data_IF_911414600689
#
_entry.id   IF_911414600689
#
_cell.length_a   1.000
_cell.length_b   1.000
_cell.length_c   1.000
_cell.angle_alpha   90.00
_cell.angle_beta   90.00
_cell.angle_gamma   90.00
#
_symmetry.space_group_name_H-M   'P 1'
#
loop_
_entity.id
_entity.type
_entity.pdbx_description
1 polymer ?
#
# COMPACT_ATOMS: atom_id res chain seq x y z
N UNK A 1 14.53 2.67 9.78
CA UNK A 1 13.33 2.21 10.28
C UNK A 1 12.39 2.42 9.38
N UNK A 2 11.01 1.63 9.69
CA UNK A 2 10.21 2.10 8.37
C UNK A 2 9.27 3.28 9.16
N UNK A 3 8.58 3.93 7.99
CA UNK A 3 8.11 5.04 8.17
C UNK A 3 6.84 5.30 6.91
N UNK A 4 5.68 5.61 7.49
CA UNK A 4 4.77 6.01 6.71
C UNK A 4 4.04 7.14 6.78
N UNK A 5 4.35 7.95 5.61
CA UNK A 5 3.97 9.55 5.41
C UNK A 5 2.40 9.65 4.60
N UNK A 6 1.55 10.34 5.30
CA UNK A 6 0.20 10.65 5.23
C UNK A 6 0.45 12.64 4.21
N UNK A 7 0.25 12.12 3.12
CA UNK A 7 0.23 13.44 2.92
C UNK A 7 -1.27 14.24 2.14
N UNK A 8 -1.61 15.53 2.52
CA UNK A 8 -2.59 16.07 2.07
C UNK A 8 -2.46 17.05 0.82
N UNK A 9 -2.53 16.62 -0.16
CA UNK A 9 -2.14 17.79 -1.26
C UNK A 9 -3.50 18.30 -1.79
N UNK A 10 -3.14 19.53 -2.63
CA UNK A 10 -4.59 19.87 -3.86
C UNK A 10 -4.30 19.24 -4.78
N UNK A 11 -5.29 18.63 -4.90
CA UNK A 11 -5.74 17.94 -6.86
C UNK A 11 -5.51 18.49 -7.85
N UNK A 12 -4.32 19.08 -7.93
CA UNK A 12 -3.72 19.83 -9.34
C UNK A 12 -3.19 19.13 -10.21
N UNK A 13 -2.74 19.03 -11.63
CA UNK A 13 -1.96 18.65 -12.51
C UNK A 13 -0.44 18.94 -12.29
N UNK A 14 0.54 17.78 -12.09
CA UNK A 14 1.98 17.94 -11.43
C UNK A 14 2.25 17.89 -10.35
N UNK A 15 1.08 18.08 -9.16
CA UNK A 15 1.43 17.83 -7.75
C UNK A 15 1.58 16.77 -7.41
N UNK A 16 1.57 15.38 -7.67
CA UNK A 16 1.89 14.10 -7.33
C UNK A 16 3.45 14.16 -8.00
N UNK A 17 3.83 14.63 -9.23
CA UNK A 17 5.38 14.83 -9.68
C UNK A 17 6.25 15.58 -9.05
N UNK A 18 5.84 16.64 -8.79
CA UNK A 18 6.34 17.44 -7.59
C UNK A 18 6.97 16.57 -6.29
N UNK A 19 6.19 16.25 -6.02
CA UNK A 19 6.75 15.10 -4.38
C UNK A 19 7.35 14.39 -5.10
N UNK A 20 7.22 13.11 -6.25
CA UNK A 20 7.69 11.88 -6.46
C UNK A 20 9.24 12.62 -6.87
N UNK A 21 9.40 14.01 -7.51
CA UNK A 21 10.34 14.64 -8.21
C UNK A 21 11.30 14.59 -6.67
N UNK A 22 10.54 15.52 -5.75
CA UNK A 22 11.36 15.83 -4.51
C UNK A 22 12.34 14.51 -3.84
N UNK A 23 11.47 13.48 -3.52
CA UNK A 23 11.77 12.23 -3.64
C UNK A 23 13.78 11.72 -4.24
N UNK A 24 13.17 11.19 -5.79
CA UNK A 24 13.98 11.44 -6.85
C UNK A 24 15.22 12.05 -6.43
N UNK A 25 15.16 13.95 -6.34
CA UNK A 25 16.32 14.26 -6.53
C UNK A 25 17.26 14.39 -4.85
N UNK A 26 16.91 13.96 -4.32
CA UNK A 26 17.22 13.66 -3.13
C UNK A 26 17.57 12.26 -2.74
N UNK A 27 17.59 11.31 -3.53
CA UNK A 27 17.54 10.10 -3.08
C UNK A 27 16.89 9.64 -2.01
N UNK A 28 15.65 9.59 -1.27
CA UNK A 28 15.11 9.29 -0.65
C UNK A 28 14.53 8.35 -1.48
N UNK A 29 14.45 7.18 -1.08
CA UNK A 29 14.04 5.40 -1.08
C UNK A 29 12.26 5.83 -1.39
N UNK A 30 11.56 5.24 -2.06
CA UNK A 30 9.92 4.95 -1.39
C UNK A 30 10.05 3.58 -2.03
N UNK A 31 8.98 2.63 -0.72
CA UNK A 31 8.88 1.97 -0.96
C UNK A 31 7.46 1.47 -1.62
N UNK A 32 6.51 1.86 -1.45
CA UNK A 32 5.27 2.11 -2.16
C UNK A 32 4.94 3.79 -1.46
N UNK A 33 4.26 3.74 -2.80
CA UNK A 33 3.06 5.17 -2.89
C UNK A 33 1.74 4.33 -3.10
N UNK A 34 0.77 5.01 -2.59
CA UNK A 34 -0.65 5.31 -2.66
C UNK A 34 -1.45 6.71 -3.02
N UNK A 35 -2.21 6.83 -3.69
CA UNK A 35 -2.99 8.29 -4.14
C UNK A 35 -3.92 7.86 -4.51
N UNK A 36 -5.50 9.15 -3.59
CA UNK A 36 -6.50 8.78 -4.38
C UNK A 36 -6.84 10.21 -4.04
N UNK A 37 -7.70 10.72 -4.75
CA UNK A 37 -8.98 11.81 -4.30
C UNK A 37 -9.81 11.62 -2.99
N UNK A 38 -9.51 12.34 -2.18
CA UNK A 38 -10.20 12.13 -0.99
C UNK A 38 -11.99 12.39 -0.99
N UNK A 39 -12.71 12.47 0.03
CA UNK A 39 -13.76 13.08 0.06
C UNK A 39 -14.17 14.37 -0.30
N UNK A 40 -13.16 15.38 -0.27
CA UNK A 40 -13.43 16.14 -1.21
C UNK A 40 -12.31 16.79 -2.10
N UNK A 41 -12.97 16.97 -3.44
CA UNK A 41 -12.84 16.60 -4.41
C UNK A 41 -11.57 17.49 -5.38
N UNK A 42 -11.38 18.71 -4.33
CA UNK A 42 -10.15 19.79 -4.49
C UNK A 42 -8.91 19.17 -4.07
N UNK A 43 -9.15 17.95 -3.01
CA UNK A 43 -7.82 17.28 -2.35
C UNK A 43 -7.64 16.08 -2.47
N UNK A 44 -6.00 15.57 -2.75
CA UNK A 44 -5.81 14.40 -2.41
C UNK A 44 -4.81 13.92 -1.31
N UNK A 45 -5.48 12.44 -0.84
CA UNK A 45 -4.37 12.30 -0.30
C UNK A 45 -3.66 11.16 -0.38
N UNK A 46 -2.30 11.28 -0.09
CA UNK A 46 -1.28 10.46 -0.73
C UNK A 46 -0.83 9.72 0.64
N UNK A 47 -0.53 8.37 0.33
CA UNK A 47 0.41 7.60 1.45
C UNK A 47 1.65 7.18 0.79
N UNK A 48 2.85 7.69 1.57
CA UNK A 48 4.26 6.86 1.19
C UNK A 48 4.46 6.02 2.03
N UNK A 49 5.28 5.09 1.83
CA UNK A 49 6.02 4.07 2.75
C UNK A 49 7.29 4.19 2.49
N UNK A 50 8.12 4.37 3.14
CA UNK A 50 9.56 4.76 3.63
C UNK A 50 10.11 4.24 3.98
N UNK A 51 11.91 4.20 3.86
CA UNK A 51 12.80 3.51 4.95
C UNK A 51 14.02 4.54 4.95
N UNK A 52 14.39 4.83 6.35
CA UNK A 52 15.45 5.52 6.30
C UNK A 52 15.79 5.45 8.87
N UNK A 53 16.69 6.98 8.21
CA UNK A 53 17.10 6.86 9.76
C UNK A 53 16.09 8.58 10.02
N UNK A 54 16.18 9.14 11.35
CA UNK A 54 15.24 9.80 11.71
C UNK A 54 15.31 11.27 10.73
N UNK A 55 16.97 11.57 11.00
CA UNK A 55 17.42 12.65 10.33
C UNK A 55 16.67 12.64 8.50
N UNK A 56 16.85 11.98 7.69
CA UNK A 56 16.39 12.14 6.45
C UNK A 56 14.87 11.73 6.94
N UNK A 57 14.20 11.41 7.57
CA UNK A 57 12.49 11.19 7.89
C UNK A 57 12.40 13.19 8.08
N UNK A 58 12.83 13.52 8.68
CA UNK A 58 12.78 14.87 9.49
C UNK A 58 13.27 16.18 8.28
N UNK A 59 14.03 15.16 7.33
CA UNK A 59 14.47 15.84 6.07
C UNK A 59 13.38 16.20 4.65
N UNK A 60 12.94 14.74 4.72
CA UNK A 60 11.15 14.32 4.11
C UNK A 60 10.04 15.51 4.50
N UNK A 61 10.24 15.53 5.48
CA UNK A 61 8.86 16.44 5.84
C UNK A 61 9.16 17.90 5.66
N UNK A 62 10.05 18.57 6.18
CA UNK A 62 11.05 19.58 5.60
C UNK A 62 10.95 19.71 4.71
N UNK A 63 11.11 19.00 3.75
CA UNK A 63 11.06 19.61 2.30
C UNK A 63 9.85 19.82 1.27
N UNK A 64 8.78 18.82 1.94
CA UNK A 64 7.31 19.06 1.74
C UNK A 64 6.63 19.82 1.96
N UNK A 65 6.83 20.30 3.45
CA UNK A 65 6.17 21.62 3.82
C UNK A 65 6.33 22.42 3.23
N UNK A 66 7.71 22.79 2.23
CA UNK A 66 8.13 23.78 1.50
C UNK A 66 7.29 23.84 -0.37
N UNK A 67 6.64 23.04 -0.74
CA UNK A 67 5.35 22.90 -1.58
C UNK A 67 4.33 23.04 -1.66
N UNK A 68 3.98 24.23 -1.76
CA UNK A 68 2.89 24.96 -1.74
C UNK A 68 1.54 24.53 -2.14
N UNK A 69 1.41 23.51 -2.34
CA UNK A 69 0.19 22.26 -2.57
C UNK A 69 0.22 21.42 -1.57
N UNK A 70 1.24 21.26 -1.16
CA UNK A 70 1.00 20.32 0.34
C UNK A 70 0.69 21.08 1.46
N UNK A 71 -0.56 20.45 1.50
CA UNK A 71 -1.70 21.00 2.84
C UNK A 71 -1.32 20.67 3.77
N UNK A 72 -1.04 19.37 4.10
CA UNK A 72 -0.08 18.72 5.84
C UNK A 72 0.56 17.48 5.32
N UNK A 73 1.52 17.11 6.21
CA UNK A 73 2.43 15.85 5.88
C UNK A 73 1.95 15.77 7.68
N UNK A 74 1.97 13.68 7.49
CA UNK A 74 1.82 13.15 9.05
C UNK A 74 2.62 12.13 8.76
N UNK A 75 3.40 12.33 9.93
CA UNK A 75 4.18 10.15 9.93
C UNK A 75 2.98 9.60 10.68
N UNK A 76 2.59 8.91 10.01
CA UNK A 76 1.58 7.78 10.86
C UNK A 76 2.92 6.68 11.91
N UNK A 77 3.65 6.61 11.56
CA UNK A 77 4.31 5.96 12.68
C UNK A 77 4.61 6.29 14.29
N UNK A 78 4.77 7.62 14.01
CA UNK A 78 5.16 8.27 15.66
C UNK A 78 3.50 7.87 16.42
N UNK A 79 2.61 7.09 15.65
CA UNK A 79 1.45 6.98 17.21
C UNK A 79 0.00 5.73 16.75
N UNK A 80 -0.40 5.37 17.37
CA UNK A 80 -1.62 4.49 17.34
C UNK A 80 -1.92 4.73 15.95
N UNK A 81 -1.82 3.64 14.77
CA UNK A 81 -2.77 3.90 12.83
C UNK A 81 -3.10 2.52 12.90
N UNK A 82 -4.04 2.49 11.70
CA UNK A 82 -4.22 1.33 11.05
C UNK A 82 -3.98 1.25 9.63
N UNK A 83 -3.00 0.45 9.36
CA UNK A 83 -2.37 0.19 7.56
C UNK A 83 -3.52 -0.35 7.05
N UNK A 84 -3.42 -0.66 5.76
CA UNK A 84 -4.47 -1.82 5.29
C UNK A 84 -3.59 -1.54 3.58
N UNK A 85 -3.41 -2.82 3.02
CA UNK A 85 -3.15 -3.25 1.53
C UNK A 85 -4.35 -3.78 1.14
N UNK A 86 -4.26 -3.80 -0.65
CA UNK A 86 -5.22 -4.77 -1.18
C UNK A 86 -3.83 -5.33 -2.06
N UNK A 87 -4.55 -6.99 -2.28
CA UNK A 87 -3.41 -7.40 -3.45
C UNK A 87 -4.31 -8.14 -3.91
N UNK A 88 -4.28 -8.34 -5.53
CA UNK A 88 -4.48 -9.36 -6.37
C UNK A 88 -3.47 -10.45 -6.54
N UNK A 89 -3.58 -11.71 -6.95
CA UNK A 89 -2.22 -12.82 -6.95
C UNK A 89 -3.22 -13.98 -7.55
N UNK A 90 -3.00 -14.24 -9.35
CA UNK A 90 -3.05 -14.88 -10.24
C UNK A 90 -2.07 -16.26 -9.70
N UNK A 91 -2.68 -17.20 -9.55
CA UNK A 91 -2.44 -18.69 -9.27
C UNK A 91 -2.45 -20.09 -10.17
N UNK A 92 -1.51 -20.57 -10.68
CA UNK A 92 -1.96 -22.08 -11.16
C UNK A 92 -2.90 -22.76 -10.10
N UNK A 93 -4.06 -23.61 -11.13
CA UNK A 93 -5.09 -24.44 -10.10
C UNK A 93 -5.51 -25.16 -11.06
N UNK A 94 -4.57 -26.41 -11.44
CA UNK A 94 -4.55 -27.27 -12.17
C UNK A 94 -5.30 -28.87 -11.62
N UNK A 95 -6.56 -29.31 -11.68
CA UNK A 95 -6.55 -30.20 -11.12
C UNK A 95 -7.32 -29.90 -9.17
N UNK A 96 -7.94 -31.11 -9.02
CA UNK A 96 -9.37 -30.88 -7.87
C UNK A 96 -7.86 -30.40 -6.73
N UNK A 97 -6.85 -30.79 -6.54
CA UNK A 97 -6.19 -30.96 -5.05
C UNK A 97 -5.68 -29.38 -5.29
N UNK A 98 -5.25 -28.44 -6.30
CA UNK A 98 -4.43 -27.26 -6.39
C UNK A 98 -5.67 -26.81 -5.94
N UNK A 99 -6.71 -26.71 -6.70
CA UNK A 99 -7.92 -26.12 -6.11
C UNK A 99 -8.21 -25.50 -4.89
N UNK A 100 -8.33 -26.95 -4.28
CA UNK A 100 -9.39 -27.15 -3.05
C UNK A 100 -7.86 -26.57 -1.98
N UNK A 101 -6.67 -26.54 -2.44
CA UNK A 101 -5.52 -26.14 -1.24
C UNK A 101 -5.87 -24.51 -1.62
N UNK A 102 -5.90 -23.72 -2.50
CA UNK A 102 -6.08 -22.45 -2.88
C UNK A 102 -7.09 -21.85 -2.04
N UNK A 103 -8.22 -22.69 -2.67
CA UNK A 103 -9.64 -21.79 -1.50
C UNK A 103 -9.64 -22.09 -0.51
N UNK A 104 -9.15 -23.01 -0.35
CA UNK A 104 -8.73 -23.13 1.54
C UNK A 104 -7.83 -22.55 2.05
N UNK A 105 -6.85 -21.94 1.28
CA UNK A 105 -5.74 -20.84 2.13
C UNK A 105 -6.52 -19.91 1.79
N UNK A 106 -7.17 -19.39 0.37
CA UNK A 106 -7.92 -18.09 0.45
C UNK A 106 -9.11 -17.90 1.64
N UNK A 107 -9.72 -18.51 2.40
CA UNK A 107 -10.96 -18.84 3.11
C UNK A 107 -10.07 -18.56 4.45
N UNK A 108 -8.89 -19.56 4.51
CA UNK A 108 -7.86 -19.12 6.34
C UNK A 108 -7.77 -17.85 5.56
N UNK A 109 -7.04 -16.84 5.30
CA UNK A 109 -6.47 -15.53 5.04
C UNK A 109 -7.72 -14.36 4.85
N UNK A 110 -9.04 -14.96 4.82
CA UNK A 110 -10.04 -14.29 4.26
C UNK A 110 -9.70 -13.51 3.05
N UNK A 111 -9.50 -14.30 2.14
CA UNK A 111 -9.32 -13.70 0.91
C UNK A 111 -10.73 -14.26 -0.01
N UNK A 112 -10.61 -13.69 -1.03
CA UNK A 112 -12.00 -14.42 -2.03
C UNK A 112 -11.85 -14.47 -3.45
N UNK A 113 -12.09 -15.26 -4.00
CA UNK A 113 -11.71 -15.87 -5.20
C UNK A 113 -12.36 -14.70 -6.42
N UNK A 114 -12.41 -13.73 -7.10
CA UNK A 114 -12.47 -13.00 -7.94
C UNK A 114 -12.86 -13.40 -9.59
N UNK A 115 -11.64 -14.39 -9.81
CA UNK A 115 -11.89 -15.01 -11.05
C UNK A 115 -11.14 -16.45 -11.20
N UNK A 116 -11.99 -17.62 -12.10
CA UNK A 116 -11.98 -18.65 -12.15
C UNK A 116 -11.72 -19.13 -13.38
N UNK A 117 -10.51 -19.84 -14.08
CA UNK A 117 -10.56 -20.17 -15.25
C UNK A 117 -10.62 -21.93 -14.88
N UNK A 118 -10.11 -22.64 -16.23
CA UNK A 118 -10.22 -24.05 -16.50
C UNK A 118 -8.10 -24.12 -15.48
N UNK A 119 -7.53 -23.27 -15.84
CA UNK A 119 -6.01 -23.65 -15.10
C UNK A 119 -5.84 -22.70 -14.33
N UNK A 120 -6.06 -21.29 -13.90
CA UNK A 120 -5.95 -20.62 -12.84
C UNK A 120 -7.37 -19.87 -11.96
N UNK A 121 -6.75 -19.22 -10.75
CA UNK A 121 -7.85 -18.87 -10.00
C UNK A 121 -6.56 -17.39 -9.96
N UNK A 122 -7.63 -16.36 -9.51
CA UNK A 122 -6.93 -14.51 -9.02
C UNK A 122 -7.65 -14.78 -7.50
N UNK A 123 -6.82 -14.10 -6.46
CA UNK A 123 -7.25 -14.19 -5.45
C UNK A 123 -7.01 -12.59 -5.10
N UNK A 124 -8.37 -12.38 -4.68
CA UNK A 124 -8.12 -10.66 -3.71
C UNK A 124 -8.21 -11.17 -2.34
N UNK A 125 -7.26 -10.04 -1.53
CA UNK A 125 -6.90 -9.69 -0.54
C UNK A 125 -6.56 -8.95 0.07
N UNK A 126 -7.32 -8.40 1.20
CA UNK A 126 -6.88 -7.32 2.27
C UNK A 126 -6.00 -7.54 3.47
N UNK A 127 -5.28 -6.86 4.18
CA UNK A 127 -4.85 -7.13 5.20
C UNK A 127 -3.47 -5.90 5.53
N UNK A 128 -2.61 -6.19 6.76
CA UNK A 128 -1.28 -5.44 6.84
C UNK A 128 -0.66 -6.04 5.73
N UNK A 129 0.13 -5.25 5.23
CA UNK A 129 1.63 -5.73 4.24
C UNK A 129 1.71 -7.04 5.12
N UNK A 130 2.31 -7.20 6.09
CA UNK A 130 3.02 -8.92 6.68
C UNK A 130 1.84 -9.93 6.44
N UNK A 131 0.65 -9.68 6.98
CA UNK A 131 -0.72 -10.89 6.47
C UNK A 131 -0.45 -11.17 4.83
N UNK A 132 -0.19 -10.35 3.79
CA UNK A 132 -0.05 -10.04 2.59
C UNK A 132 1.16 -11.56 2.06
N UNK A 133 2.53 -10.95 2.88
CA UNK A 133 3.19 -11.44 2.81
C UNK A 133 3.74 -13.42 3.32
N UNK A 134 2.85 -13.29 4.32
CA UNK A 134 2.52 -14.51 4.93
C UNK A 134 1.71 -15.72 3.82
N UNK A 135 0.38 -14.80 3.14
CA UNK A 135 -0.43 -15.65 2.17
C UNK A 135 0.38 -15.69 0.87
N UNK A 136 1.52 -15.07 0.43
CA UNK A 136 2.21 -15.40 -0.70
C UNK A 136 2.94 -16.61 -0.15
N UNK A 137 4.05 -16.23 0.68
CA UNK A 137 4.65 -17.43 1.33
C UNK A 137 3.92 -19.05 1.66
N UNK A 138 2.83 -19.01 1.87
CA UNK A 138 2.21 -20.50 2.06
C UNK A 138 1.33 -20.68 0.78
N UNK A 139 1.16 -19.87 -0.24
CA UNK A 139 0.68 -20.30 -1.48
C UNK A 139 1.48 -21.04 -2.32
N UNK A 140 3.00 -20.30 -2.27
CA UNK A 140 4.33 -20.64 -2.80
C UNK A 140 4.68 -21.87 -2.50
N UNK A 141 4.27 -22.39 -1.51
CA UNK A 141 4.31 -24.41 -0.85
C UNK A 141 3.83 -25.19 -1.81
N UNK A 142 2.47 -24.74 -2.12
CA UNK A 142 1.46 -25.30 -2.35
C UNK A 142 1.03 -24.94 -4.32
N UNK A 143 1.34 -24.07 -4.68
CA UNK A 143 0.98 -24.41 -6.28
C UNK A 143 1.77 -22.62 -6.97
N UNK A 144 2.04 -22.33 -8.04
CA UNK A 144 2.94 -21.72 -9.11
C UNK A 144 2.20 -20.16 -8.90
N UNK A 145 2.74 -19.20 -8.05
CA UNK A 145 2.41 -18.12 -8.51
C UNK A 145 2.82 -17.06 -9.80
N UNK A 146 1.59 -16.54 -10.64
CA UNK A 146 2.16 -16.59 -11.99
C UNK A 146 2.29 -15.15 -12.04
N UNK A 147 1.20 -14.13 -11.35
CA UNK A 147 1.38 -12.73 -11.02
C UNK A 147 0.77 -12.33 -9.95
N UNK A 148 1.39 -11.04 -9.59
CA UNK A 148 0.99 -10.75 -8.03
C UNK A 148 1.00 -8.76 -8.55
N UNK A 149 -0.23 -8.16 -8.38
CA UNK A 149 -0.31 -6.61 -8.09
C UNK A 149 -0.58 -6.49 -6.93
N UNK A 150 -0.29 -5.31 -6.30
CA UNK A 150 -0.28 -4.70 -5.05
C UNK A 150 -0.91 -3.59 -4.42
N UNK A 151 -1.35 -2.84 -4.08
CA UNK A 151 -1.77 -1.36 -3.97
C UNK A 151 -1.16 -0.68 -3.61
N UNK A 152 -0.08 -1.32 -2.49
CA UNK A 152 0.94 -0.28 -1.89
C UNK A 152 0.08 -0.20 -0.25
N UNK A 153 0.49 0.94 0.72
CA UNK A 153 -0.07 0.75 1.90
C UNK A 153 -1.11 2.43 1.86
N UNK A 154 -2.18 1.74 2.53
CA UNK A 154 -3.20 2.95 2.69
C UNK A 154 -3.44 3.46 4.39
N UNK A 155 -3.19 4.54 4.88
CA UNK A 155 -3.21 4.23 6.49
C UNK A 155 -3.79 5.42 6.88
N UNK A 156 -4.34 5.55 7.98
CA UNK A 156 -5.21 6.47 9.02
C UNK A 156 -4.62 6.88 10.21
N UNK A 157 -4.57 8.08 11.14
CA UNK A 157 -4.36 7.67 12.82
C UNK A 157 -5.79 7.00 13.00
N UNK A 158 -5.58 6.80 14.47
CA UNK A 158 -6.55 6.55 15.54
C UNK A 158 -6.64 7.19 16.31
N UNK A 159 -5.95 8.00 16.09
CA UNK A 159 -6.03 9.23 17.13
C UNK A 159 -7.04 10.38 17.01
N UNK A 160 -7.77 11.35 17.52
CA UNK A 160 -9.04 11.78 16.97
C UNK A 160 -8.18 12.99 15.99
N UNK A 161 -7.52 13.11 16.20
CA UNK A 161 -6.57 14.17 15.14
C UNK A 161 -6.85 13.89 14.12
N UNK A 162 -7.59 14.30 13.24
CA UNK A 162 -7.74 13.88 12.02
C UNK A 162 -7.02 14.70 10.73
N UNK A 163 -5.98 14.46 9.67
CA UNK A 163 -5.70 14.94 8.69
C UNK A 163 -6.91 15.44 7.69
N UNK A 164 -7.21 16.47 8.30
CA UNK A 164 -8.37 17.00 7.97
C UNK A 164 -8.20 18.25 7.57
#
# INVERSE_FOLDING_TARGET
MRYILSILTENEPGALSRIIGLFSQRGFNIETITTAQTEDPTMHRMTIQTSGDEHVIEQIQKQLHKLVNVYRVHDLTEGPHVEREIMLVKVEAKGSQARDEVKRCADIFRGSIVDVTATHYIVQLSGTSEKLDSFLSSIRETCNIIETVRSGIIGLSRSEKTVK
#
